data_IF_443537505070
#
_entry.id   IF_443537505070
#
_cell.length_a   1.000
_cell.length_b   1.000
_cell.length_c   1.000
_cell.angle_alpha   90.00
_cell.angle_beta   90.00
_cell.angle_gamma   90.00
#
_symmetry.space_group_name_H-M   'P 1'
#
loop_
_entity.id
_entity.type
_entity.pdbx_description
1 polymer ?
#
# COMPACT_ATOMS: atom_id res chain seq x y z
N UNK A 1 26.02 7.39 25.92
CA UNK A 1 25.56 6.22 25.30
C UNK A 1 24.51 7.06 24.07
N UNK A 2 24.48 6.95 22.67
CA UNK A 2 23.94 7.81 21.54
C UNK A 2 22.13 7.23 21.87
N UNK A 3 20.95 7.51 21.86
CA UNK A 3 19.81 6.79 21.93
C UNK A 3 19.94 6.72 20.52
N UNK A 4 19.36 5.79 20.19
CA UNK A 4 18.88 5.42 18.60
C UNK A 4 18.38 5.85 18.01
N UNK A 5 17.77 7.09 17.45
CA UNK A 5 16.96 7.62 16.91
C UNK A 5 15.75 6.71 16.46
N UNK A 6 14.58 6.54 16.88
CA UNK A 6 13.44 5.86 16.70
C UNK A 6 13.19 6.09 15.27
N UNK A 7 13.11 5.28 14.20
CA UNK A 7 12.58 5.62 12.79
C UNK A 7 11.21 6.42 12.88
N UNK A 8 10.62 6.99 12.21
CA UNK A 8 9.04 7.91 12.59
C UNK A 8 8.18 6.87 12.59
N UNK A 9 8.93 5.67 11.48
CA UNK A 9 7.56 4.76 11.60
C UNK A 9 7.37 3.68 12.63
N UNK A 10 8.67 3.56 13.40
CA UNK A 10 8.76 2.70 14.27
C UNK A 10 7.73 3.57 15.13
N UNK A 11 7.91 4.69 15.76
CA UNK A 11 6.88 5.55 16.97
C UNK A 11 5.32 5.17 16.59
N UNK A 12 5.46 5.01 15.08
CA UNK A 12 3.67 5.15 14.33
C UNK A 12 3.51 3.55 14.89
N UNK A 13 4.39 2.58 14.71
CA UNK A 13 4.00 1.40 14.77
C UNK A 13 3.75 0.93 16.64
N UNK A 14 4.47 1.51 17.33
CA UNK A 14 4.18 1.73 18.48
C UNK A 14 2.43 2.21 19.47
N UNK A 15 2.56 3.28 18.83
CA UNK A 15 1.20 4.16 18.86
C UNK A 15 -0.28 3.36 18.02
N UNK A 16 0.01 2.62 16.98
CA UNK A 16 -1.02 1.73 16.43
C UNK A 16 -1.13 0.60 17.54
N UNK A 17 -0.21 -0.24 18.18
CA UNK A 17 -0.25 -0.93 19.76
C UNK A 17 -1.01 -2.50 18.91
N UNK A 18 -1.84 -3.27 19.01
CA UNK A 18 -2.29 -4.60 18.39
C UNK A 18 -2.68 -4.19 16.80
N UNK A 19 -2.84 -3.10 16.33
CA UNK A 19 -3.45 -2.78 14.94
C UNK A 19 -2.57 -2.64 14.29
N UNK A 20 -1.12 -2.31 14.50
CA UNK A 20 0.28 -2.48 13.29
C UNK A 20 -0.40 -3.58 12.44
N UNK A 21 -0.57 -5.05 12.92
CA UNK A 21 -0.94 -6.14 12.43
C UNK A 21 -1.81 -5.34 10.95
N UNK A 22 -2.52 -5.17 10.57
CA UNK A 22 -3.31 -4.66 9.89
C UNK A 22 -2.53 -3.56 8.49
N UNK A 23 -1.59 -3.04 9.37
CA UNK A 23 -0.41 -2.47 8.56
C UNK A 23 0.48 -2.93 7.88
N UNK A 24 0.74 -3.80 8.49
CA UNK A 24 1.80 -5.10 7.90
C UNK A 24 0.84 -6.44 6.66
N UNK A 25 -0.28 -6.71 7.00
CA UNK A 25 -1.10 -7.41 6.15
C UNK A 25 -1.63 -6.43 5.48
N UNK A 26 -1.68 -5.18 5.13
CA UNK A 26 -2.00 -4.06 3.91
C UNK A 26 -0.68 -4.50 2.96
N UNK A 27 0.83 -4.18 3.47
CA UNK A 27 1.49 -4.07 3.04
C UNK A 27 2.10 -5.39 2.45
N UNK A 28 2.03 -6.63 2.82
CA UNK A 28 1.95 -7.97 2.27
C UNK A 28 0.96 -8.10 1.00
N UNK A 29 -0.42 -7.68 1.25
CA UNK A 29 -1.02 -8.20 0.28
C UNK A 29 -1.24 -6.85 -0.99
N UNK A 30 -0.57 -5.73 -0.74
CA UNK A 30 -0.14 -4.88 -1.47
C UNK A 30 0.90 -5.50 -2.27
N UNK A 31 2.00 -6.27 -1.97
CA UNK A 31 3.03 -6.50 -2.79
C UNK A 31 2.57 -8.01 -3.21
N UNK A 32 1.37 -9.05 -3.13
CA UNK A 32 0.86 -9.82 -3.79
C UNK A 32 0.43 -9.42 -4.87
N UNK A 33 -0.39 -8.21 -4.55
CA UNK A 33 -1.52 -7.74 -5.83
C UNK A 33 -0.53 -7.20 -6.95
N UNK A 34 0.47 -6.34 -6.43
CA UNK A 34 1.15 -5.95 -7.67
C UNK A 34 2.24 -6.94 -8.36
N UNK A 35 2.38 -8.05 -8.05
CA UNK A 35 2.92 -9.29 -8.39
C UNK A 35 1.86 -9.99 -10.12
N UNK A 36 1.11 -10.13 -8.81
CA UNK A 36 -0.17 -10.68 -10.12
C UNK A 36 -1.05 -9.77 -10.77
N UNK A 37 -0.53 -8.51 -10.33
CA UNK A 37 -1.26 -7.75 -11.49
C UNK A 37 -0.05 -7.50 -12.96
N UNK A 38 0.77 -8.48 -12.67
CA UNK A 38 2.05 -8.10 -13.90
C UNK A 38 1.50 -9.65 -14.69
N UNK A 39 0.68 -10.71 -14.18
CA UNK A 39 0.50 -11.92 -14.84
C UNK A 39 -0.27 -11.38 -16.45
N UNK A 40 -1.09 -10.47 -16.57
CA UNK A 40 -2.07 -10.00 -17.30
C UNK A 40 -1.00 -9.60 -18.88
N UNK A 41 -0.25 -8.88 -18.33
CA UNK A 41 1.06 -8.36 -19.45
C UNK A 41 1.83 -9.48 -19.61
N UNK A 42 1.87 -10.47 -19.31
CA UNK A 42 2.58 -11.43 -19.76
C UNK A 42 1.86 -12.95 -20.84
N UNK A 43 0.67 -12.51 -20.02
CA UNK A 43 -0.73 -13.22 -21.43
C UNK A 43 -0.83 -12.69 -22.59
N UNK A 44 -1.32 -11.16 -22.60
CA UNK A 44 -0.51 -10.51 -23.47
C UNK A 44 0.60 -10.87 -24.34
N UNK A 45 1.56 -10.36 -24.02
CA UNK A 45 2.62 -10.89 -24.80
C UNK A 45 2.42 -12.79 -25.34
N UNK A 46 1.94 -13.33 -24.32
CA UNK A 46 1.84 -15.09 -25.00
C UNK A 46 0.71 -14.65 -26.65
N UNK A 47 -0.03 -14.16 -26.22
CA UNK A 47 -1.04 -14.06 -27.22
C UNK A 47 -0.28 -13.22 -28.67
N UNK A 48 0.50 -12.25 -28.22
CA UNK A 48 1.16 -10.94 -29.30
C UNK A 48 2.53 -12.40 -30.18
N UNK A 49 3.06 -13.26 -29.56
CA UNK A 49 4.26 -13.80 -29.57
C UNK A 49 2.94 -15.26 -30.96
N UNK A 50 2.11 -16.09 -30.02
CA UNK A 50 1.22 -16.86 -31.07
C UNK A 50 1.04 -16.65 -32.08
N UNK A 51 -0.13 -15.10 -31.96
CA UNK A 51 -0.36 -14.41 -33.60
C UNK A 51 0.82 -14.66 -34.48
N UNK A 52 2.00 -13.88 -34.12
CA UNK A 52 3.60 -13.87 -35.05
C UNK A 52 3.85 -15.36 -35.30
N UNK A 53 3.46 -16.17 -34.65
CA UNK A 53 3.84 -17.73 -34.99
C UNK A 53 3.26 -18.12 -36.07
N UNK A 54 2.10 -17.79 -36.26
CA UNK A 54 1.33 -18.75 -37.13
C UNK A 54 0.97 -17.86 -37.99
N UNK A 55 1.82 -16.72 -39.11
CA UNK A 55 1.52 -15.79 -39.48
C UNK A 55 1.82 -16.83 -41.07
N UNK A 56 0.97 -16.50 -42.12
CA UNK A 56 -0.40 -15.94 -42.43
C UNK A 56 -1.64 -16.61 -41.88
N UNK A 57 -1.46 -17.70 -41.33
CA UNK A 57 -2.96 -18.68 -41.35
C UNK A 57 -3.10 -18.33 -39.50
N UNK A 58 -3.87 -17.49 -39.36
CA UNK A 58 -4.00 -17.05 -37.96
C UNK A 58 -4.99 -17.78 -37.88
N UNK A 59 -5.69 -19.12 -38.31
CA UNK A 59 -6.80 -20.17 -37.86
C UNK A 59 -6.55 -20.64 -36.82
N UNK A 60 -4.91 -21.14 -37.04
CA UNK A 60 -3.55 -21.71 -36.01
C UNK A 60 -4.32 -21.61 -34.84
N UNK A 61 -3.98 -20.11 -34.61
CA UNK A 61 -4.18 -19.36 -33.52
C UNK A 61 -5.07 -19.92 -32.21
N UNK A 62 -5.10 -20.85 -31.39
CA UNK A 62 -6.29 -21.72 -30.89
C UNK A 62 -6.02 -21.24 -28.98
N UNK A 63 -4.98 -20.67 -29.00
CA UNK A 63 -5.00 -20.39 -27.37
C UNK A 63 -5.19 -19.31 -27.04
N UNK A 64 -5.90 -17.65 -27.87
CA UNK A 64 -6.24 -16.37 -27.72
C UNK A 64 -6.69 -16.38 -26.53
N UNK A 65 -8.21 -17.20 -26.60
CA UNK A 65 -9.14 -17.09 -26.04
C UNK A 65 -8.77 -17.53 -24.58
N UNK A 66 -8.31 -18.62 -24.62
CA UNK A 66 -7.73 -18.94 -22.94
C UNK A 66 -7.01 -17.96 -22.20
N UNK A 67 -5.73 -17.36 -23.27
CA UNK A 67 -4.70 -16.15 -22.32
C UNK A 67 -5.60 -15.43 -22.58
N UNK A 68 -6.69 -14.55 -23.11
CA UNK A 68 -7.34 -13.44 -22.44
C UNK A 68 -8.49 -13.72 -21.60
N UNK A 69 -9.06 -14.52 -21.28
CA UNK A 69 -9.47 -15.07 -20.16
C UNK A 69 -8.93 -15.10 -18.93
N UNK A 70 -7.50 -15.89 -19.22
CA UNK A 70 -6.56 -15.87 -17.93
C UNK A 70 -6.61 -14.71 -17.33
N UNK A 71 -5.97 -14.00 -18.45
CA UNK A 71 -5.46 -12.33 -18.20
C UNK A 71 -6.15 -11.78 -17.63
N UNK A 72 -8.01 -11.87 -17.68
CA UNK A 72 -8.98 -10.94 -17.30
C UNK A 72 -9.50 -11.52 -15.95
N UNK A 73 -9.17 -12.70 -15.55
CA UNK A 73 -9.34 -13.39 -14.42
C UNK A 73 -8.20 -13.01 -13.35
N UNK A 74 -6.71 -13.08 -14.08
CA UNK A 74 -5.62 -12.10 -12.88
C UNK A 74 -5.56 -11.00 -12.65
N UNK A 75 -6.01 -9.80 -13.84
CA UNK A 75 -6.33 -8.30 -13.61
C UNK A 75 -7.93 -8.20 -12.60
N UNK A 76 -8.83 -9.14 -12.22
CA UNK A 76 -9.83 -8.98 -11.38
C UNK A 76 -9.44 -9.43 -10.05
N UNK A 77 -8.32 -10.38 -9.89
CA UNK A 77 -8.09 -10.92 -8.51
C UNK A 77 -7.21 -10.23 -7.85
N UNK A 78 -5.77 -9.63 -8.86
CA UNK A 78 -5.20 -8.47 -8.55
C UNK A 78 -5.70 -7.01 -7.71
N UNK A 79 -6.64 -6.61 -8.53
CA UNK A 79 -7.94 -5.61 -8.08
C UNK A 79 -8.24 -6.06 -6.70
N UNK A 80 -9.03 -7.16 -6.69
CA UNK A 80 -9.47 -7.64 -5.27
C UNK A 80 -8.27 -7.67 -3.77
N UNK A 81 -7.63 -8.08 -4.19
CA UNK A 81 -6.34 -8.85 -3.48
C UNK A 81 -5.52 -7.18 -3.17
N UNK A 82 -5.47 -6.13 -4.16
CA UNK A 82 -5.37 -4.30 -3.87
C UNK A 82 -6.42 -3.78 -3.13
N UNK A 83 -7.66 -3.68 -3.29
CA UNK A 83 -9.08 -3.52 -2.54
C UNK A 83 -8.68 -4.31 -0.76
N UNK A 84 -8.41 -5.24 -0.89
CA UNK A 84 -8.13 -5.50 0.26
C UNK A 84 -7.13 -5.26 1.27
N UNK A 85 -6.03 -4.68 0.67
CA UNK A 85 -4.65 -4.21 1.37
C UNK A 85 -5.40 -2.67 1.67
N UNK A 86 -6.14 -2.10 0.90
CA UNK A 86 -5.96 -0.37 0.76
C UNK A 86 -7.27 -0.73 2.11
N UNK A 87 -8.44 -1.85 2.69
CA UNK A 87 -9.19 -1.94 3.57
C UNK A 87 -8.67 -2.17 4.71
N UNK A 88 -7.16 -3.04 4.53
CA UNK A 88 -6.39 -3.43 5.98
C UNK A 88 -5.69 -2.06 6.61
N UNK A 89 -5.25 -1.23 5.23
CA UNK A 89 -4.88 0.20 5.32
C UNK A 89 -5.38 0.87 6.82
N UNK A 90 -6.25 1.32 5.68
CA UNK A 90 -7.31 2.39 6.56
C UNK A 90 -7.74 2.25 7.89
N UNK A 91 -8.13 0.44 8.03
CA UNK A 91 -8.33 0.17 9.52
C UNK A 91 -7.66 0.23 10.56
N UNK A 92 -6.16 0.39 10.32
CA UNK A 92 -4.84 0.23 11.19
C UNK A 92 -4.75 2.31 11.13
N UNK A 93 -4.73 2.89 9.88
CA UNK A 93 -4.60 4.47 9.86
C UNK A 93 -5.90 4.76 11.10
N UNK A 94 -7.13 4.76 10.52
CA UNK A 94 -8.23 5.28 11.49
C UNK A 94 -7.68 5.35 13.10
N UNK A 95 -7.32 3.89 13.29
CA UNK A 95 -6.88 3.41 14.63
C UNK A 95 -5.93 4.62 15.31
N UNK A 96 -4.54 4.31 14.34
CA UNK A 96 -3.30 5.05 14.94
C UNK A 96 -3.76 6.73 14.92
N UNK A 97 -4.85 7.41 14.22
CA UNK A 97 -5.52 8.50 14.07
C UNK A 97 -6.07 8.55 15.62
N UNK A 98 -7.02 7.91 15.65
CA UNK A 98 -7.14 8.06 16.72
C UNK A 98 -6.80 8.01 18.57
N UNK A 99 -6.10 7.18 18.27
CA UNK A 99 -5.04 6.89 19.69
C UNK A 99 -3.84 8.25 19.30
N UNK A 100 -3.43 8.85 18.45
CA UNK A 100 -2.29 9.19 18.23
C UNK A 100 -3.40 10.94 19.15
N UNK A 101 -4.17 10.99 18.80
CA UNK A 101 -5.70 12.34 18.89
C UNK A 101 -5.80 12.52 20.38
N UNK A 102 -6.06 10.92 20.63
CA UNK A 102 -6.04 11.42 22.53
C UNK A 102 -4.74 11.02 23.06
N UNK A 103 -3.47 10.70 22.78
CA UNK A 103 -2.54 10.86 23.47
C UNK A 103 -1.78 12.61 23.57
N UNK A 104 -2.11 13.12 22.09
CA UNK A 104 -1.96 14.72 22.63
C UNK A 104 -2.86 15.50 23.60
N UNK A 105 -4.43 15.31 23.20
CA UNK A 105 -5.26 15.62 24.31
C UNK A 105 -4.86 14.93 25.66
N UNK A 106 -4.69 13.94 25.71
CA UNK A 106 -4.09 14.00 27.38
C UNK A 106 -2.72 14.35 27.87
N UNK A 107 -1.66 14.78 26.66
CA UNK A 107 -0.97 15.62 27.12
C UNK A 107 -1.41 16.81 27.11
N UNK A 108 -2.04 17.80 26.01
CA UNK A 108 -2.31 18.70 26.36
C UNK A 108 -3.07 19.46 27.88
N UNK A 109 -4.08 18.73 28.26
CA UNK A 109 -4.52 18.49 30.16
C UNK A 109 -3.50 18.47 30.84
N UNK A 110 -1.95 17.78 30.36
CA UNK A 110 -1.39 18.29 31.64
C UNK A 110 -0.38 19.90 31.77
N UNK A 111 -0.90 20.37 30.86
CA UNK A 111 0.12 21.92 30.73
C UNK A 111 -0.66 22.58 31.46
N UNK A 112 -0.03 23.71 31.96
CA UNK A 112 -0.52 24.65 32.45
C UNK A 112 -1.70 25.93 31.90
N UNK A 113 -2.79 26.05 32.50
CA UNK A 113 -3.55 26.95 31.43
C UNK A 113 -3.09 27.99 30.66
N UNK A 114 -2.09 28.57 31.55
CA UNK A 114 -1.40 29.78 31.10
C UNK A 114 -0.82 29.65 29.26
N UNK A 115 -0.67 29.05 29.53
CA UNK A 115 0.20 27.86 27.72
C UNK A 115 -1.10 27.73 26.97
N UNK A 116 -1.95 27.10 26.99
CA UNK A 116 -3.24 27.07 26.46
C UNK A 116 -4.00 28.33 25.97
N UNK A 117 -4.27 29.48 27.04
CA UNK A 117 -4.50 30.72 26.81
C UNK A 117 -3.56 31.58 25.48
N UNK A 118 -2.14 31.32 25.69
CA UNK A 118 -1.41 31.98 25.11
C UNK A 118 -1.46 31.66 23.75
N UNK A 119 -0.90 30.23 23.70
CA UNK A 119 -1.21 29.41 21.86
C UNK A 119 -2.48 29.82 21.23
N UNK A 120 -3.78 29.53 22.13
CA UNK A 120 -4.99 29.88 21.54
C UNK A 120 -5.61 28.43 21.39
N UNK A 121 -6.74 28.48 21.68
CA UNK A 121 -7.18 26.76 21.50
C UNK A 121 -7.64 26.74 19.94
N UNK A 122 -7.79 27.69 19.39
CA UNK A 122 -8.17 26.80 17.86
C UNK A 122 -6.56 26.57 17.28
N UNK A 123 -5.46 26.97 17.59
CA UNK A 123 -4.03 26.92 17.32
C UNK A 123 -3.60 25.63 17.59
N UNK A 124 -3.74 25.11 18.71
CA UNK A 124 -3.48 23.86 19.38
C UNK A 124 -4.54 22.90 18.59
N UNK A 125 -6.11 23.01 18.23
CA UNK A 125 -7.24 21.91 17.80
C UNK A 125 -6.56 21.66 16.54
N UNK A 126 -6.06 22.99 15.41
CA UNK A 126 -5.21 22.85 14.45
C UNK A 126 -4.11 21.77 14.29
N UNK A 127 -3.06 22.05 15.26
CA UNK A 127 -2.13 21.30 15.40
C UNK A 127 -2.43 19.35 15.73
N UNK A 128 -3.34 19.27 16.47
CA UNK A 128 -3.73 18.06 16.97
C UNK A 128 -4.28 17.37 15.32
N UNK A 129 -5.12 18.36 14.86
CA UNK A 129 -5.97 17.42 14.00
C UNK A 129 -4.97 17.74 12.55
N UNK A 130 -4.70 18.34 12.12
CA UNK A 130 -3.79 18.62 10.90
C UNK A 130 -2.65 17.40 10.81
N UNK A 131 -1.63 17.70 12.45
CA UNK A 131 -0.67 16.16 12.52
C UNK A 131 -1.12 14.72 12.59
N UNK A 132 -2.70 14.54 12.90
CA UNK A 132 -3.38 13.47 13.54
C UNK A 132 -3.89 12.84 11.77
N UNK A 133 -4.16 14.15 10.75
CA UNK A 133 -4.51 13.83 9.36
C UNK A 133 -3.58 13.17 8.40
N UNK A 134 -2.66 13.58 8.34
CA UNK A 134 -1.33 13.57 8.42
C UNK A 134 -0.58 12.25 8.35
N UNK A 135 -0.90 11.85 9.37
CA UNK A 135 -0.31 10.28 10.07
C UNK A 135 -1.42 9.65 9.14
N UNK A 136 -2.47 9.69 9.60
CA UNK A 136 -4.05 8.78 8.60
C UNK A 136 -3.18 8.55 6.95
N UNK A 137 -3.08 9.92 6.46
CA UNK A 137 -2.72 10.03 4.98
C UNK A 137 -1.87 8.91 4.37
N UNK A 138 -0.74 9.17 5.21
CA UNK A 138 0.27 8.65 5.51
C UNK A 138 0.00 7.11 5.43
N UNK A 139 -0.03 6.58 6.55
CA UNK A 139 -0.59 5.16 6.16
C UNK A 139 -1.65 4.25 5.74
N UNK A 140 -2.76 5.18 5.37
CA UNK A 140 -3.40 4.83 4.49
C UNK A 140 -3.14 4.43 3.39
N UNK A 141 -2.25 5.75 2.51
CA UNK A 141 -2.15 5.32 1.10
C UNK A 141 -0.56 5.35 0.71
N UNK A 142 0.20 6.16 1.63
CA UNK A 142 1.56 6.20 1.12
C UNK A 142 2.36 5.00 1.58
N UNK A 143 2.09 4.10 2.73
CA UNK A 143 2.75 3.31 2.96
C UNK A 143 2.24 1.73 2.04
N UNK A 144 1.04 1.65 1.75
CA UNK A 144 0.74 0.08 0.43
C UNK A 144 1.24 0.94 -0.30
N UNK A 145 1.67 2.26 -1.13
CA UNK A 145 2.12 2.61 -2.22
C UNK A 145 3.12 2.06 -2.31
N UNK A 146 4.40 2.94 -1.77
CA UNK A 146 5.65 2.51 -1.55
C UNK A 146 5.83 1.29 -1.47
N UNK A 147 5.42 0.46 -1.16
CA UNK A 147 5.67 -0.82 -1.35
C UNK A 147 4.89 -2.00 -2.35
N UNK A 148 3.78 -0.99 -3.10
CA UNK A 148 3.58 -1.62 -4.73
C UNK A 148 4.90 -1.21 -5.57
N UNK A 149 4.98 0.19 -5.31
CA UNK A 149 6.43 1.23 -6.26
C UNK A 149 7.88 -0.07 -5.81
N UNK A 150 8.24 -0.46 -5.40
CA UNK A 150 9.17 -1.22 -5.28
C UNK A 150 9.00 -2.75 -5.29
N UNK A 151 7.74 -3.41 -5.00
CA UNK A 151 7.72 -4.81 -5.72
C UNK A 151 7.09 -5.15 -7.06
N UNK A 152 6.98 -3.99 -7.61
CA UNK A 152 6.59 -4.45 -9.09
C UNK A 152 7.85 -4.23 -10.00
N UNK A 153 9.16 -3.49 -9.99
CA UNK A 153 10.01 -3.71 -10.42
C UNK A 153 11.20 -4.88 -10.02
N UNK A 154 10.92 -5.32 -8.52
CA UNK A 154 11.68 -6.62 -8.47
C UNK A 154 10.99 -7.54 -9.45
N UNK A 155 9.57 -7.83 -9.38
CA UNK A 155 8.59 -8.76 -10.06
C UNK A 155 8.76 -8.92 -11.45
N UNK A 156 9.15 -7.50 -11.90
CA UNK A 156 9.57 -7.26 -12.97
C UNK A 156 10.60 -7.85 -13.82
N UNK A 157 11.78 -8.15 -12.62
CA UNK A 157 13.40 -8.37 -12.93
C UNK A 157 13.59 -9.94 -13.34
N UNK A 158 12.64 -10.90 -12.41
CA UNK A 158 12.15 -12.08 -12.57
C UNK A 158 11.87 -12.73 -14.37
N UNK A 159 10.92 -12.39 -14.93
CA UNK A 159 10.77 -12.85 -15.97
C UNK A 159 11.76 -12.00 -17.31
N UNK A 160 12.18 -10.96 -16.52
CA UNK A 160 13.02 -10.27 -17.64
C UNK A 160 14.49 -11.46 -17.63
N UNK A 161 15.18 -11.73 -16.81
CA UNK A 161 16.13 -12.53 -16.40
C UNK A 161 16.14 -14.07 -17.28
N UNK A 162 14.64 -14.36 -17.19
CA UNK A 162 14.13 -15.72 -17.64
C UNK A 162 14.30 -15.78 -19.47
N UNK A 163 13.50 -14.38 -19.74
CA UNK A 163 13.57 -14.12 -21.30
C UNK A 163 15.09 -14.02 -22.00
N UNK A 164 16.04 -13.33 -21.22
CA UNK A 164 17.24 -13.23 -21.90
C UNK A 164 18.56 -14.21 -21.18
N UNK A 165 18.13 -15.30 -20.87
CA UNK A 165 18.82 -16.27 -20.57
C UNK A 165 18.84 -17.36 -21.79
#
# INVERSE_FOLDING_TARGET
MKAKKQSALSRLMKIAGKHKYFSYASCVLAAISAWVALIPFYDVWRIIKEVLEVRPDYSKATHITSYGWQAVGFALLAMVLYIGALMCSHKAAFRVQTNMRIAMMNHIMKLPLGYVETEGTGKIRKIVMDSSAATETFLAHNLPDKVVSRATPIGLLVPVSYTHL
#
